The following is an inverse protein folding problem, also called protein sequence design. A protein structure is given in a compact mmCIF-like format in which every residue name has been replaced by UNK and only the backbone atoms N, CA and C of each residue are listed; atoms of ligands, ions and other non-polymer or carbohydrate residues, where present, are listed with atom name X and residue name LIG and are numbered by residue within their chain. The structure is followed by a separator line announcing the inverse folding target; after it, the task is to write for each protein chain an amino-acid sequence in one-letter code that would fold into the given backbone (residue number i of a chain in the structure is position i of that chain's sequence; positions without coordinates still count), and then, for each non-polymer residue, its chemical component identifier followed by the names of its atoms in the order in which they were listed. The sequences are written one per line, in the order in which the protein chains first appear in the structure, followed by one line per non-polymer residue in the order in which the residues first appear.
data_IF_653271274314
#
_entry.id   IF_653271274314
#
_cell.length_a   1.000
_cell.length_b   1.000
_cell.length_c   1.000
_cell.angle_alpha   90.00
_cell.angle_beta   90.00
_cell.angle_gamma   90.00
#
_symmetry.space_group_name_H-M   'P 1'
#
loop_
_entity.id
_entity.type
_entity.pdbx_description
1 polymer ?
#
# COMPACT_ATOMS: atom_id res chain seq x y z
N UNK A 1 -6.41 -17.76 -10.03
CA UNK A 1 -5.74 -16.82 -10.05
C UNK A 1 -6.52 -16.81 -8.31
N UNK A 2 -8.33 -16.82 -8.58
CA UNK A 2 -8.88 -16.68 -6.97
C UNK A 2 -8.83 -18.26 -6.83
N UNK A 3 -9.24 -19.32 -7.03
CA UNK A 3 -8.80 -20.53 -7.33
C UNK A 3 -7.90 -20.98 -6.10
N UNK A 4 -6.61 -20.45 -6.72
CA UNK A 4 -5.46 -20.67 -6.31
C UNK A 4 -5.24 -20.07 -4.42
N UNK A 5 -5.18 -18.47 -4.46
CA UNK A 5 -5.42 -18.34 -3.01
C UNK A 5 -6.77 -18.70 -2.66
N UNK A 6 -7.89 -19.28 -2.44
CA UNK A 6 -8.79 -20.02 -1.40
C UNK A 6 -8.12 -21.48 -0.97
N UNK A 7 -7.35 -21.85 -2.19
CA UNK A 7 -6.33 -23.19 -2.05
C UNK A 7 -5.15 -22.87 -0.68
N UNK A 8 -4.76 -21.58 -1.13
CA UNK A 8 -3.31 -21.40 -0.35
C UNK A 8 -4.43 -21.17 1.36
N UNK A 9 -5.21 -20.28 1.42
CA UNK A 9 -5.62 -19.90 2.59
C UNK A 9 -6.28 -20.95 3.58
N UNK A 10 -6.84 -22.12 2.73
CA UNK A 10 -7.01 -23.68 3.43
C UNK A 10 -6.03 -24.77 3.92
N UNK A 11 -4.23 -24.39 3.26
CA UNK A 11 -3.23 -25.16 3.39
C UNK A 11 -2.38 -24.51 4.91
N UNK A 12 -3.00 -23.23 4.71
CA UNK A 12 -1.78 -22.10 5.96
C UNK A 12 -2.75 -22.04 7.31
N UNK A 13 -4.32 -21.65 7.15
CA UNK A 13 -4.45 -21.34 8.30
C UNK A 13 -5.49 -22.50 9.16
N UNK A 14 -5.28 -22.06 9.89
CA UNK A 14 -6.58 -23.02 11.40
C UNK A 14 -7.78 -22.99 11.04
N UNK A 15 -8.65 -24.22 10.95
CA UNK A 15 -10.33 -24.01 10.49
C UNK A 15 -11.27 -22.70 11.15
N UNK A 16 -10.25 -22.83 12.31
CA UNK A 16 -11.24 -21.83 12.84
C UNK A 16 -11.07 -20.36 12.68
N UNK A 17 -9.99 -20.28 11.36
CA UNK A 17 -9.75 -18.81 10.97
C UNK A 17 -10.15 -18.72 9.81
N UNK A 18 -10.43 -19.74 9.17
CA UNK A 18 -10.97 -19.96 7.67
C UNK A 18 -12.65 -19.14 7.50
N UNK A 19 -12.90 -19.38 8.19
CA UNK A 19 -14.47 -18.76 8.40
C UNK A 19 -14.05 -17.10 8.98
N UNK A 20 -13.36 -16.45 8.93
CA UNK A 20 -13.21 -15.13 9.27
C UNK A 20 -11.92 -14.79 7.96
N UNK A 21 -12.05 -15.11 6.79
CA UNK A 21 -11.12 -14.74 5.84
C UNK A 21 -12.14 -15.07 4.43
N UNK A 22 -11.89 -14.35 3.31
CA UNK A 22 -13.04 -13.91 2.05
C UNK A 22 -11.88 -13.74 1.22
N UNK A 23 -12.15 -14.67 0.30
CA UNK A 23 -11.48 -14.28 -1.13
C UNK A 23 -12.42 -13.51 -2.01
N UNK A 24 -12.29 -12.56 -2.25
CA UNK A 24 -13.05 -11.60 -3.26
C UNK A 24 -12.32 -11.15 -3.95
N UNK A 25 -12.57 -11.17 -6.09
CA UNK A 25 -11.98 -10.49 -6.93
C UNK A 25 -12.46 -9.09 -7.24
N UNK A 26 -11.88 -8.33 -7.18
CA UNK A 26 -11.95 -7.06 -7.25
C UNK A 26 -11.17 -5.98 -8.07
N UNK A 27 -11.42 -4.96 -9.39
CA UNK A 27 -10.30 -4.56 -9.95
C UNK A 27 -10.64 -3.07 -9.77
N UNK A 28 -9.47 -2.20 -9.49
CA UNK A 28 -9.17 -0.91 -9.07
C UNK A 28 -10.21 0.04 -9.89
N UNK A 29 -10.87 1.18 -8.92
CA UNK A 29 -11.81 1.53 -9.43
C UNK A 29 -13.17 1.06 -10.47
N UNK A 30 -13.14 0.44 -10.18
CA UNK A 30 -14.77 -0.31 -10.66
C UNK A 30 -15.68 -0.15 -9.40
N UNK A 31 -16.88 -1.35 -9.20
CA UNK A 31 -18.06 -0.78 -8.26
C UNK A 31 -17.15 -1.34 -7.23
N UNK A 32 -17.32 -1.03 -6.26
CA UNK A 32 -17.17 -1.78 -4.69
C UNK A 32 -18.23 -2.29 -4.33
N UNK A 33 -19.52 -3.02 -4.56
CA UNK A 33 -20.60 -3.32 -3.33
C UNK A 33 -20.63 -4.70 -3.37
N UNK A 34 -19.87 -5.74 -3.39
CA UNK A 34 -18.96 -6.91 -3.47
C UNK A 34 -18.09 -6.61 -2.17
N UNK A 35 -17.18 -5.69 -2.05
CA UNK A 35 -16.39 -5.41 -0.67
C UNK A 35 -17.02 -4.59 0.41
N UNK A 36 -17.93 -3.93 -0.29
CA UNK A 36 -18.97 -2.81 1.13
C UNK A 36 -19.78 -3.77 1.77
N UNK A 37 -19.83 -4.96 1.21
CA UNK A 37 -20.64 -5.99 2.71
C UNK A 37 -19.76 -6.45 3.67
N UNK A 38 -17.89 -5.97 3.42
CA UNK A 38 -17.72 -6.49 4.51
C UNK A 38 -17.03 -5.00 5.16
N UNK A 39 -17.76 -4.02 4.76
CA UNK A 39 -17.16 -2.80 5.43
C UNK A 39 -16.89 -1.57 4.69
N UNK A 40 -16.27 -0.54 4.92
CA UNK A 40 -14.66 0.23 4.80
C UNK A 40 -14.07 -0.45 6.44
N UNK A 41 -13.40 -0.66 6.11
CA UNK A 41 -12.31 -0.95 6.45
C UNK A 41 -11.11 -0.09 7.37
N UNK A 42 -10.81 -0.54 8.61
CA UNK A 42 -9.85 0.27 9.71
C UNK A 42 -8.37 0.30 9.08
N UNK A 43 -8.19 -1.30 8.82
CA UNK A 43 -6.66 -1.56 8.27
C UNK A 43 -6.88 -2.02 6.64
N UNK A 44 -6.22 -1.21 5.80
CA UNK A 44 -5.63 -1.96 4.48
C UNK A 44 -4.07 -2.47 4.29
N UNK A 45 -3.94 -3.67 3.70
CA UNK A 45 -2.91 -3.90 3.64
C UNK A 45 -2.28 -4.13 2.33
N UNK A 46 -1.20 -3.04 2.00
CA UNK A 46 -0.90 -2.80 0.30
C UNK A 46 0.35 -3.61 -0.31
N UNK A 47 0.35 -4.36 -0.65
CA UNK A 47 1.60 -4.90 -1.03
C UNK A 47 2.22 -5.01 -2.68
N UNK A 48 2.84 -4.22 -2.94
CA UNK A 48 3.42 -4.17 -4.38
C UNK A 48 2.82 -3.88 -5.57
N UNK A 49 1.62 -2.65 -5.08
CA UNK A 49 0.41 -1.97 -6.02
C UNK A 49 1.22 -1.04 -6.94
N UNK A 50 2.01 -0.67 -6.44
CA UNK A 50 2.33 1.02 -7.34
C UNK A 50 2.93 1.61 -8.42
N UNK A 51 3.51 0.31 -9.18
CA UNK A 51 4.58 0.09 -9.86
C UNK A 51 3.86 0.37 -11.34
N UNK A 52 2.98 0.78 -11.47
CA UNK A 52 1.76 0.78 -12.93
C UNK A 52 1.49 2.24 -12.76
N UNK A 53 2.28 3.25 -13.32
CA UNK A 53 1.93 4.44 -13.02
C UNK A 53 0.30 5.30 -13.26
N UNK A 54 -0.30 4.32 -14.36
CA UNK A 54 -1.39 4.65 -14.91
C UNK A 54 -2.32 4.14 -14.29
N UNK A 55 -2.37 2.78 -13.12
CA UNK A 55 -3.23 2.30 -12.58
C UNK A 55 -3.52 3.76 -10.99
N UNK A 56 -2.63 4.39 -10.85
CA UNK A 56 -2.66 5.30 -9.58
C UNK A 56 -4.09 5.94 -9.25
N UNK A 57 -4.73 6.30 -10.55
CA UNK A 57 -5.91 6.93 -9.96
C UNK A 57 -6.86 6.17 -9.20
N UNK A 58 -7.09 5.07 -9.91
CA UNK A 58 -7.91 3.87 -9.61
C UNK A 58 -7.80 3.40 -8.54
N UNK A 59 -6.34 2.92 -8.48
CA UNK A 59 -6.15 2.44 -6.88
C UNK A 59 -6.23 3.23 -6.03
N UNK A 60 -5.76 4.66 -5.97
CA UNK A 60 -6.19 5.46 -4.92
C UNK A 60 -7.03 5.90 -4.68
N UNK A 61 -8.47 5.83 -5.64
CA UNK A 61 -9.95 6.25 -5.54
C UNK A 61 -10.46 4.65 -4.73
N UNK A 62 -10.38 3.00 -5.27
CA UNK A 62 -10.64 2.16 -4.26
C UNK A 62 -10.08 2.21 -2.71
N UNK A 63 -8.67 2.82 -2.69
CA UNK A 63 -8.05 2.27 -1.15
C UNK A 63 -8.73 4.12 -0.75
N UNK A 64 -9.84 4.79 -1.01
CA UNK A 64 -10.32 6.09 -0.15
C UNK A 64 -11.81 5.21 -0.09
N UNK A 65 -12.08 4.22 -0.94
CA UNK A 65 -13.82 4.07 -1.04
C UNK A 65 -13.50 3.03 0.26
N UNK A 66 -12.71 2.14 0.45
CA UNK A 66 -12.27 0.67 1.05
C UNK A 66 -12.15 1.62 2.62
N UNK A 67 -11.25 2.67 2.95
CA UNK A 67 -10.83 2.84 3.61
C UNK A 67 -11.54 3.29 4.75
N UNK A 68 -12.11 3.17 5.92
CA UNK A 68 -13.27 3.80 7.07
C UNK A 68 -12.96 5.50 7.31
N UNK A 69 -13.80 5.93 7.63
CA UNK A 69 -13.85 7.04 7.95
C UNK A 69 -13.73 7.80 9.31
N UNK A 70 -12.60 7.27 10.27
CA UNK A 70 -12.40 7.28 11.62
C UNK A 70 -10.47 8.01 11.23
N UNK A 71 -10.78 8.80 11.82
CA UNK A 71 -9.03 8.71 12.42
C UNK A 71 -7.93 7.56 13.22
N UNK A 72 -8.54 6.59 13.04
CA UNK A 72 -7.91 5.29 13.60
C UNK A 72 -7.56 4.09 12.11
N UNK A 73 -8.28 4.73 11.28
CA UNK A 73 -8.19 4.17 10.11
C UNK A 73 -6.66 3.92 9.36
N UNK A 74 -6.49 2.87 8.72
CA UNK A 74 -5.05 2.87 8.08
C UNK A 74 -4.66 2.06 7.16
N UNK A 75 -3.55 2.84 6.24
CA UNK A 75 -3.03 1.76 4.80
C UNK A 75 -1.62 1.67 5.16
N UNK A 76 -1.50 0.38 5.52
CA UNK A 76 -0.14 -0.43 5.13
C UNK A 76 0.34 -0.72 4.12
N UNK A 77 1.47 0.71 3.32
CA UNK A 77 2.34 -0.17 2.27
C UNK A 77 3.41 -0.34 2.45
N UNK A 78 3.39 -1.77 1.32
CA UNK A 78 4.94 -2.28 1.44
C UNK A 78 5.29 -2.10 -0.35
N UNK A 79 6.38 -1.64 -0.67
CA UNK A 79 6.24 -1.62 -2.17
C UNK A 79 8.11 -1.72 -2.85
N UNK A 80 8.32 -2.88 -3.55
CA UNK A 80 9.52 -2.24 -3.91
C UNK A 80 9.40 -0.83 -5.09
N UNK A 81 10.58 -1.01 -6.15
CA UNK A 81 11.17 -0.13 -7.02
C UNK A 81 11.06 -0.32 -8.75
N UNK A 82 10.17 -1.57 -8.62
CA UNK A 82 10.04 -2.02 -10.12
C UNK A 82 10.25 -1.24 -10.90
N UNK A 83 9.71 -0.03 -11.03
CA UNK A 83 9.26 1.07 -11.80
C UNK A 83 10.58 2.41 -12.01
N UNK A 84 11.14 2.45 -10.58
CA UNK A 84 12.01 3.45 -10.31
C UNK A 84 11.22 4.03 -9.10
N UNK A 85 12.45 5.22 -8.91
CA UNK A 85 11.57 5.56 -7.47
C UNK A 85 10.64 7.03 -7.84
N UNK A 86 10.76 7.93 -9.18
CA UNK A 86 9.73 8.57 -9.55
C UNK A 86 8.64 8.12 -9.78
N UNK A 87 8.12 7.17 -10.13
CA UNK A 87 6.81 6.20 -10.18
C UNK A 87 6.56 5.94 -8.62
N UNK A 88 6.81 5.80 -7.54
CA UNK A 88 6.41 5.40 -6.52
C UNK A 88 6.44 7.06 -5.79
N UNK A 89 7.31 7.92 -6.13
CA UNK A 89 6.66 9.31 -5.75
C UNK A 89 5.55 10.01 -6.09
N UNK A 90 5.23 9.46 -7.67
CA UNK A 90 4.01 10.26 -8.21
C UNK A 90 3.16 9.35 -7.66
N UNK A 91 2.91 8.53 -6.82
CA UNK A 91 1.89 7.43 -6.13
C UNK A 91 1.52 8.74 -5.35
N UNK A 92 2.50 8.92 -4.22
CA UNK A 92 2.10 9.30 -2.81
C UNK A 92 1.79 11.06 -3.30
N UNK A 93 2.42 11.54 -4.20
CA UNK A 93 1.95 12.91 -4.28
C UNK A 93 0.52 12.89 -5.00
N UNK A 94 0.23 11.92 -5.99
CA UNK A 94 -1.38 11.79 -6.46
C UNK A 94 -2.45 11.64 -5.24
N UNK A 95 -1.99 10.57 -4.23
CA UNK A 95 -2.53 10.17 -3.05
C UNK A 95 -2.96 11.42 -2.20
N UNK A 96 -1.30 12.20 -1.94
CA UNK A 96 -1.62 13.61 -0.82
C UNK A 96 -2.65 13.96 -1.70
N UNK A 97 -3.17 14.82 -3.19
CA UNK A 97 -4.05 15.49 -3.87
C UNK A 97 -5.28 14.89 -3.28
N UNK A 98 -5.51 13.77 -3.81
CA UNK A 98 -6.65 13.01 -3.27
C UNK A 98 -7.11 13.02 -2.00
N UNK A 99 -6.60 13.26 -0.92
CA UNK A 99 -7.03 13.40 0.67
C UNK A 99 -6.15 12.33 1.49
N UNK A 100 -5.12 11.44 1.05
CA UNK A 100 -4.43 10.29 1.53
C UNK A 100 -3.10 10.35 2.02
N UNK A 101 -2.72 11.28 3.24
CA UNK A 101 -1.57 11.59 3.69
C UNK A 101 -0.76 11.08 4.74
N UNK A 102 0.08 10.80 5.10
CA UNK A 102 1.26 10.22 5.34
C UNK A 102 1.01 9.97 6.94
N UNK A 103 0.42 8.87 7.56
CA UNK A 103 0.06 8.69 9.17
C UNK A 103 1.87 8.87 9.69
N UNK A 104 1.09 9.71 10.77
CA UNK A 104 2.12 10.54 12.02
C UNK A 104 1.65 9.41 13.13
N UNK A 105 3.08 8.74 13.68
CA UNK A 105 3.28 8.48 14.66
C UNK A 105 2.61 9.39 15.81
N UNK A 106 2.52 8.87 17.52
CA UNK A 106 2.38 9.73 17.95
C UNK A 106 3.26 10.27 18.59
N UNK A 107 4.93 10.51 18.06
CA UNK A 107 6.04 11.23 18.02
C UNK A 107 6.32 12.36 17.01
N UNK A 108 4.68 12.55 16.32
CA UNK A 108 4.64 13.04 14.84
C UNK A 108 6.23 13.56 13.50
N UNK A 109 6.83 12.10 14.27
CA UNK A 109 7.66 11.84 12.46
C UNK A 109 6.78 10.98 11.38
N UNK A 110 7.26 11.23 10.84
CA UNK A 110 6.89 10.03 8.96
C UNK A 110 7.68 8.98 9.13
N UNK A 111 6.90 7.73 9.63
CA UNK A 111 7.47 6.24 9.41
C UNK A 111 7.38 5.88 8.45
N UNK A 112 8.02 6.45 7.13
CA UNK A 112 8.05 6.09 5.76
C UNK A 112 9.58 5.70 5.88
N UNK A 113 10.21 4.28 5.22
CA UNK A 113 11.56 3.95 5.22
C UNK A 113 11.46 2.83 4.07
N UNK A 114 13.01 3.09 3.90
CA UNK A 114 13.46 2.08 2.84
C UNK A 114 13.71 1.12 3.53
N UNK A 115 13.56 -0.03 3.08
CA UNK A 115 14.58 -1.49 3.78
C UNK A 115 14.96 -2.10 2.86
N UNK A 116 16.62 -2.61 3.10
CA UNK A 116 17.32 -3.45 2.58
C UNK A 116 16.74 -5.08 2.81
N UNK A 117 17.41 -5.55 1.81
CA UNK A 117 17.11 -7.59 1.96
C UNK A 117 18.05 -7.85 3.13
N UNK A 118 19.25 -6.89 3.92
CA UNK A 118 19.36 -7.03 5.32
C UNK A 118 18.94 -6.44 6.05
N UNK A 119 18.19 -5.59 6.22
CA UNK A 119 17.29 -5.22 7.22
C UNK A 119 17.72 -3.63 7.48
N UNK A 120 18.32 -3.23 6.93
CA UNK A 120 19.09 -1.79 7.09
C UNK A 120 18.03 -0.88 6.53
N UNK A 121 17.34 -0.20 7.09
CA UNK A 121 16.39 1.24 7.40
C UNK A 121 17.36 2.75 7.06
N UNK A 122 17.12 3.27 5.75
CA UNK A 122 16.84 4.60 5.43
C UNK A 122 15.61 5.35 5.60
N UNK A 123 15.88 7.02 6.11
CA UNK A 123 13.86 7.24 6.08
C UNK A 123 14.09 7.80 4.69
N UNK A 124 12.76 7.59 4.20
CA UNK A 124 12.12 7.78 3.20
C UNK A 124 11.82 9.42 3.13
N UNK A 125 12.62 10.29 1.93
CA UNK A 125 12.37 11.90 2.51
C UNK A 125 10.91 11.92 1.42
N UNK A 126 9.97 12.28 1.33
CA UNK A 126 9.11 13.23 0.43
C UNK A 126 9.56 13.48 -0.70
N UNK A 127 10.91 14.33 -0.90
CA UNK A 127 11.20 14.99 -1.88
C UNK A 127 12.81 14.79 -2.25
N UNK A 128 12.70 12.83 -1.89
CA UNK A 128 13.66 12.28 -2.05
C UNK A 128 15.07 13.35 -1.60
N UNK A 129 16.41 12.55 -1.22
CA UNK A 129 17.21 13.14 -0.92
C UNK A 129 17.92 13.82 -2.30
N UNK A 130 17.63 15.02 -2.56
CA UNK A 130 18.20 15.85 -3.95
C UNK A 130 19.63 15.22 -4.45
N UNK A 131 19.16 14.78 -5.60
CA UNK A 131 20.17 14.17 -6.16
C UNK A 131 20.37 12.22 -6.72
N UNK A 132 19.56 12.16 -5.66
CA UNK A 132 19.88 9.83 -6.00
C UNK A 132 19.42 9.82 -8.05
N UNK A 133 20.96 9.37 -8.63
CA UNK A 133 20.94 8.62 -9.39
C UNK A 133 19.62 7.47 -9.68
N UNK A 134 19.08 7.55 -10.89
CA UNK A 134 18.26 5.96 -11.12
C UNK A 134 19.02 4.88 -10.58
N UNK A 135 18.76 4.12 -9.69
CA UNK A 135 19.11 2.79 -8.92
C UNK A 135 19.48 1.82 -10.25
N UNK A 136 20.69 1.16 -10.45
CA UNK A 136 20.45 0.50 -11.35
C UNK A 136 19.14 -1.12 -10.88
N UNK A 137 19.09 -1.79 -11.90
CA UNK A 137 17.23 -2.39 -12.06
C UNK A 137 18.20 -3.55 -10.33
N UNK A 138 19.56 -3.80 -10.26
CA UNK A 138 19.89 -4.74 -9.31
C UNK A 138 19.95 -3.92 -7.70
N UNK A 139 20.30 -2.86 -7.75
CA UNK A 139 19.56 -1.95 -6.73
C UNK A 139 18.03 -1.69 -5.89
N UNK A 140 17.89 -2.05 -7.23
CA UNK A 140 16.04 -1.70 -6.97
C UNK A 140 15.67 -2.60 -6.77
N UNK A 141 15.73 -4.09 -6.88
CA UNK A 141 15.40 -5.02 -6.70
C UNK A 141 15.83 -5.33 -5.28
N UNK A 142 16.73 -4.96 -4.34
CA UNK A 142 17.14 -5.05 -3.27
C UNK A 142 16.75 -4.04 -1.72
N UNK A 143 15.48 -3.45 -2.19
CA UNK A 143 14.93 -2.35 -1.69
C UNK A 143 13.56 -2.15 -1.44
N UNK A 144 12.78 -2.19 -0.05
CA UNK A 144 11.39 -2.19 -0.07
C UNK A 144 10.91 -0.74 0.34
N UNK A 145 10.37 -0.16 0.12
CA UNK A 145 9.39 1.08 0.57
C UNK A 145 8.31 0.47 2.23
N UNK A 146 8.71 0.98 3.46
CA UNK A 146 7.58 0.48 4.00
C UNK A 146 6.72 1.86 4.40
N UNK A 147 5.62 2.03 4.04
CA UNK A 147 4.73 3.54 4.12
C UNK A 147 3.73 3.12 4.72
N UNK A 148 2.83 4.09 5.73
CA UNK A 148 1.57 4.25 6.00
C UNK A 148 1.23 5.29 5.69
N UNK A 149 -0.32 5.03 5.46
CA UNK A 149 -1.28 6.68 4.98
C UNK A 149 -2.56 6.38 5.96
N UNK A 150 -3.12 7.71 5.79
CA UNK A 150 -4.73 8.07 6.37
C UNK A 150 -5.20 8.78 5.55
N UNK A 151 -6.50 9.33 6.10
CA UNK A 151 -7.00 10.52 5.40
C UNK A 151 -6.98 11.76 5.77
N UNK A 152 -6.24 12.84 5.25
CA UNK A 152 -6.54 14.00 5.92
C UNK A 152 -7.90 14.65 5.88
N UNK A 153 -7.45 15.21 7.29
CA UNK A 153 -8.80 15.96 7.52
C UNK A 153 -8.00 17.17 8.08
#
# INVERSE_FOLDING_TARGET
MLQDLRENLRRTLPAQLQSKVEVIGHTWGEDMTKLQTAGPFDLLLAADLVWVRSSHPLLIASLLRLLEDSPNAIIHLACGFHSGKAVVRDFFASAEEAGLVPAKTYEGECDWFEMSVTGEKNVWCKYGHCGELELSQEARNKLTLVAALKRGW
#
